data_IF_332472669607
#
_entry.id   IF_332472669607
#
_cell.length_a   1.000
_cell.length_b   1.000
_cell.length_c   1.000
_cell.angle_alpha   90.00
_cell.angle_beta   90.00
_cell.angle_gamma   90.00
#
_symmetry.space_group_name_H-M   'P 1'
#
loop_
_entity.id
_entity.type
_entity.pdbx_description
1 polymer ?
#
# COMPACT_ATOMS: atom_id res chain seq x y z
N UNK A 1 -18.81 -31.37 39.83
CA UNK A 1 -19.10 -32.68 37.99
C UNK A 1 -20.09 -31.98 37.22
N UNK A 2 -19.23 -31.58 36.24
CA UNK A 2 -19.92 -31.21 34.59
C UNK A 2 -20.34 -32.04 34.28
N UNK A 3 -21.47 -31.87 34.02
CA UNK A 3 -22.93 -33.09 33.77
C UNK A 3 -22.47 -33.00 31.88
N UNK A 4 -22.21 -34.23 31.99
CA UNK A 4 -21.64 -35.13 30.86
C UNK A 4 -22.53 -34.41 29.14
N UNK A 5 -23.87 -34.27 29.23
CA UNK A 5 -24.34 -33.60 28.46
C UNK A 5 -24.05 -32.03 28.13
N UNK A 6 -23.26 -30.95 29.11
CA UNK A 6 -22.96 -29.80 29.04
C UNK A 6 -21.60 -29.96 28.11
N UNK A 7 -20.79 -31.26 28.64
CA UNK A 7 -19.32 -30.97 28.03
C UNK A 7 -19.45 -31.46 26.63
N UNK A 8 -20.40 -32.27 26.01
CA UNK A 8 -20.88 -33.03 24.66
C UNK A 8 -21.48 -31.73 24.03
N UNK A 9 -22.28 -30.78 24.35
CA UNK A 9 -23.19 -29.35 24.07
C UNK A 9 -21.89 -28.73 23.68
N UNK A 10 -21.03 -28.41 24.42
CA UNK A 10 -19.37 -27.21 24.29
C UNK A 10 -18.46 -28.08 23.37
N UNK A 11 -18.70 -29.17 23.68
CA UNK A 11 -17.80 -29.80 22.18
C UNK A 11 -18.14 -29.65 20.36
N UNK A 12 -19.70 -30.57 20.59
CA UNK A 12 -20.25 -30.04 19.29
C UNK A 12 -20.14 -28.55 18.66
N UNK A 13 -20.55 -27.58 19.71
CA UNK A 13 -20.01 -25.78 19.26
C UNK A 13 -19.17 -25.92 18.67
N UNK A 14 -17.67 -26.54 19.44
CA UNK A 14 -17.08 -25.99 19.25
C UNK A 14 -16.39 -26.90 17.59
N UNK A 15 -16.69 -28.11 17.30
CA UNK A 15 -16.64 -28.74 15.76
C UNK A 15 -17.30 -28.01 15.05
N UNK A 16 -18.64 -26.93 15.34
CA UNK A 16 -19.28 -26.65 14.41
C UNK A 16 -18.81 -24.97 14.27
N UNK A 17 -18.24 -24.64 14.74
CA UNK A 17 -17.50 -23.46 14.58
C UNK A 17 -16.21 -23.49 13.90
N UNK A 18 -15.55 -24.57 14.05
CA UNK A 18 -14.06 -24.96 13.25
C UNK A 18 -14.60 -25.23 12.35
N UNK A 19 -15.93 -25.87 11.66
CA UNK A 19 -16.40 -26.60 10.62
C UNK A 19 -17.04 -25.42 9.20
N UNK A 20 -17.29 -24.30 10.34
CA UNK A 20 -17.91 -23.01 9.09
C UNK A 20 -16.80 -22.16 9.30
N UNK A 21 -15.62 -22.33 9.77
CA UNK A 21 -14.55 -21.29 9.55
C UNK A 21 -13.34 -22.48 8.79
N UNK A 22 -13.49 -23.77 8.18
CA UNK A 22 -13.32 -24.57 7.11
C UNK A 22 -13.88 -23.94 5.80
N UNK A 23 -15.03 -24.34 6.20
CA UNK A 23 -15.53 -24.22 4.89
C UNK A 23 -16.08 -22.52 4.20
N UNK A 24 -15.70 -21.52 4.95
CA UNK A 24 -15.87 -20.16 4.68
C UNK A 24 -14.06 -20.10 4.07
N UNK A 25 -13.35 -20.32 4.42
CA UNK A 25 -12.05 -20.54 3.59
C UNK A 25 -11.44 -21.37 2.77
N UNK A 26 -12.07 -22.29 2.48
CA UNK A 26 -12.05 -23.53 1.77
C UNK A 26 -12.21 -23.05 -0.12
N UNK A 27 -13.22 -22.25 -0.34
CA UNK A 27 -13.75 -22.10 -1.38
C UNK A 27 -12.86 -20.23 -1.57
N UNK A 28 -11.80 -19.97 -1.26
CA UNK A 28 -10.74 -19.32 -1.66
C UNK A 28 -10.08 -19.03 -2.54
N UNK A 29 -10.08 -19.53 -3.90
CA UNK A 29 -8.87 -19.43 -4.84
C UNK A 29 -8.40 -18.29 -4.95
N UNK A 30 -9.00 -17.20 -4.54
CA UNK A 30 -8.74 -15.65 -4.54
C UNK A 30 -8.11 -15.79 -2.87
N UNK A 31 -6.53 -15.30 -2.83
CA UNK A 31 -6.14 -14.60 -1.67
C UNK A 31 -6.89 -13.16 -1.61
N UNK A 32 -7.20 -12.78 0.05
CA UNK A 32 -8.02 -11.54 0.22
C UNK A 32 -6.98 -10.90 0.13
N UNK A 33 -6.94 -10.06 -1.08
CA UNK A 33 -5.92 -8.77 -1.36
C UNK A 33 -5.91 -7.82 -0.50
N UNK A 34 -5.78 -7.68 0.64
CA UNK A 34 -5.01 -6.69 1.75
C UNK A 34 -4.68 -5.81 1.09
N UNK A 35 -5.20 -4.47 -0.22
CA UNK A 35 -4.90 -3.45 -0.68
C UNK A 35 -4.75 -2.79 1.12
N UNK A 36 -3.78 -2.82 1.38
CA UNK A 36 -2.87 -1.42 1.76
C UNK A 36 -2.94 -0.60 0.97
N UNK A 37 -3.63 0.48 0.96
CA UNK A 37 -3.34 1.97 0.14
C UNK A 37 -2.38 2.45 -0.13
N UNK A 38 -1.16 1.67 0.93
CA UNK A 38 0.07 2.45 0.80
C UNK A 38 1.21 1.37 -0.49
N UNK A 39 0.93 0.17 -1.12
CA UNK A 39 1.41 -0.52 -1.54
C UNK A 39 0.78 -0.66 -3.46
N UNK A 40 0.45 -0.25 -3.74
CA UNK A 40 0.66 -0.40 -5.64
C UNK A 40 1.68 0.01 -6.15
N UNK A 41 2.70 -0.79 -6.50
CA UNK A 41 3.75 0.03 -7.11
C UNK A 41 3.03 -0.38 -8.70
N UNK A 42 1.81 0.38 -8.87
CA UNK A 42 1.85 0.96 -10.39
C UNK A 42 3.36 1.24 -10.62
N UNK A 43 4.48 0.37 -11.67
CA UNK A 43 5.25 1.51 -12.07
C UNK A 43 4.79 2.07 -13.35
N UNK A 44 4.11 3.37 -13.00
CA UNK A 44 4.06 4.15 -13.40
C UNK A 44 5.11 5.41 -13.15
N UNK A 45 6.40 4.89 -14.03
CA UNK A 45 7.44 5.98 -14.06
C UNK A 45 6.98 7.13 -14.46
N UNK A 46 6.17 7.79 -13.24
CA UNK A 46 6.39 9.25 -13.14
C UNK A 46 7.47 9.63 -13.23
N UNK A 47 8.10 10.17 -14.31
CA UNK A 47 9.48 11.13 -13.85
C UNK A 47 9.43 12.27 -13.03
N UNK A 48 8.56 12.66 -12.68
CA UNK A 48 8.52 13.24 -11.16
C UNK A 48 7.72 12.24 -10.01
N UNK A 49 8.94 13.28 -9.05
CA UNK A 49 8.70 12.49 -7.17
C UNK A 49 8.87 13.49 -6.46
N UNK A 50 7.77 13.46 -5.26
CA UNK A 50 8.22 14.39 -4.29
C UNK A 50 9.43 13.90 -3.66
N UNK A 51 10.26 15.18 -2.99
CA UNK A 51 11.35 15.03 -2.07
C UNK A 51 10.62 15.88 -0.84
N UNK A 52 10.09 16.47 -1.14
CA UNK A 52 9.52 17.26 0.38
C UNK A 52 8.18 17.97 0.46
N UNK A 53 8.54 18.66 1.35
CA UNK A 53 7.13 19.46 1.15
C UNK A 53 7.15 20.30 0.20
N UNK A 54 6.13 20.57 -0.65
CA UNK A 54 6.16 21.28 -1.73
C UNK A 54 6.88 21.13 -3.03
N UNK A 55 7.98 20.24 -2.50
CA UNK A 55 9.34 20.18 -3.76
C UNK A 55 8.99 18.51 -4.37
N UNK A 56 9.31 18.76 -5.57
CA UNK A 56 9.16 18.28 -6.64
C UNK A 56 10.02 18.08 -7.39
N UNK A 57 10.87 16.72 -7.76
CA UNK A 57 11.97 16.47 -8.23
C UNK A 57 11.65 16.26 -10.05
N UNK A 58 11.95 16.27 -10.94
CA UNK A 58 11.83 15.89 -12.43
C UNK A 58 12.82 15.50 -13.07
N UNK A 59 12.57 14.18 -13.44
CA UNK A 59 13.68 13.58 -14.41
C UNK A 59 13.66 13.80 -16.19
N UNK A 60 14.27 15.26 -16.75
CA UNK A 60 13.73 15.49 -18.30
C UNK A 60 14.57 13.91 -19.16
N UNK A 61 13.81 13.57 -19.90
CA UNK A 61 14.32 12.98 -21.29
C UNK A 61 16.10 13.17 -21.09
N UNK A 62 16.59 13.96 -21.19
CA UNK A 62 18.25 14.36 -21.22
C UNK A 62 18.65 13.68 -20.53
N UNK A 63 18.11 12.89 -19.35
CA UNK A 63 18.86 12.80 -18.09
C UNK A 63 19.13 13.86 -16.98
N UNK A 64 18.64 14.98 -17.28
CA UNK A 64 18.67 15.96 -16.03
C UNK A 64 17.53 15.85 -14.88
N UNK A 65 17.94 15.94 -13.71
CA UNK A 65 17.25 16.35 -12.49
C UNK A 65 17.06 17.54 -12.42
N UNK A 66 15.62 18.25 -12.54
CA UNK A 66 15.31 19.42 -11.85
C UNK A 66 14.31 19.46 -10.99
N UNK A 67 14.40 20.30 -9.63
CA UNK A 67 13.73 20.29 -8.52
C UNK A 67 12.84 21.58 -8.43
N UNK A 68 11.85 21.39 -8.75
CA UNK A 68 10.95 22.38 -8.59
C UNK A 68 10.09 22.48 -6.81
N UNK A 69 10.30 24.14 -6.67
CA UNK A 69 9.52 24.19 -5.33
C UNK A 69 7.96 24.92 -5.77
N UNK A 70 6.60 24.37 -5.24
CA UNK A 70 5.60 25.23 -4.91
C UNK A 70 5.52 26.31 -3.86
N UNK A 71 4.92 27.20 -4.13
CA UNK A 71 4.93 28.51 -3.67
C UNK A 71 3.20 28.65 -3.32
N UNK A 72 2.62 28.13 -2.30
CA UNK A 72 1.08 28.00 -1.89
C UNK A 72 0.38 29.50 -2.08
N UNK A 73 1.03 30.16 -1.53
CA UNK A 73 0.47 31.65 -1.18
C UNK A 73 0.59 32.69 -2.78
N UNK A 74 1.53 32.27 -3.70
CA UNK A 74 1.90 33.24 -4.91
C UNK A 74 1.24 31.98 -6.21
N UNK A 75 0.92 30.80 -5.53
CA UNK A 75 0.67 30.00 -6.57
C UNK A 75 1.07 29.55 -7.58
N UNK A 76 2.48 29.51 -7.51
CA UNK A 76 3.48 29.52 -8.55
C UNK A 76 4.48 28.57 -8.10
N UNK A 77 5.10 27.66 -9.34
CA UNK A 77 5.88 26.84 -9.19
C UNK A 77 7.21 27.46 -9.66
N UNK A 78 8.54 27.16 -8.75
CA UNK A 78 9.66 27.94 -9.39
C UNK A 78 10.97 26.88 -9.31
N UNK A 79 11.75 27.08 -10.36
CA UNK A 79 13.25 25.87 -10.25
C UNK A 79 13.69 26.01 -9.32
N UNK A 80 14.38 25.59 -8.46
CA UNK A 80 15.74 25.53 -7.40
C UNK A 80 16.74 25.35 -8.11
N UNK A 81 16.79 23.66 -8.62
CA UNK A 81 17.90 23.52 -8.79
C UNK A 81 18.15 22.33 -9.97
N UNK A 82 18.77 22.31 -10.79
CA UNK A 82 19.27 21.66 -12.06
C UNK A 82 20.49 20.90 -12.01
N UNK A 83 20.77 19.78 -12.12
CA UNK A 83 21.74 18.76 -12.47
C UNK A 83 21.70 17.54 -13.58
N UNK A 84 23.05 17.54 -14.10
CA UNK A 84 22.73 16.10 -14.24
C UNK A 84 22.68 14.27 -13.72
N UNK A 85 21.85 13.81 -14.05
CA UNK A 85 21.95 12.54 -13.35
C UNK A 85 23.06 11.69 -14.13
N UNK A 86 24.52 12.48 -14.19
CA UNK A 86 25.74 11.72 -14.43
C UNK A 86 25.67 10.01 -13.41
N UNK A 87 26.02 9.03 -13.91
CA UNK A 87 26.03 7.62 -13.16
C UNK A 87 28.02 7.56 -12.75
N UNK A 88 27.95 7.87 -12.03
CA UNK A 88 29.86 7.35 -11.70
C UNK A 88 29.83 6.22 -10.96
#
# INVERSE_FOLDING_TARGET
>A
MEHPVARELRNIRICLIILIIVIAFWDREKPVEITDHSSDPMLNTSNMTQVGDHTFAYKDESNQIKIFKFDPDTNEIKLIKEFYANEY
#
